data_IF_150452921350
#
_entry.id   IF_150452921350
#
_cell.length_a   1.000
_cell.length_b   1.000
_cell.length_c   1.000
_cell.angle_alpha   90.00
_cell.angle_beta   90.00
_cell.angle_gamma   90.00
#
_symmetry.space_group_name_H-M   'P 1'
#
loop_
_entity.id
_entity.type
_entity.pdbx_description
1 polymer ?
#
# COMPACT_ATOMS: atom_id res chain seq x y z
N UNK A 1 -5.97 -5.80 8.43
CA UNK A 1 -6.41 -4.83 9.23
C UNK A 1 -8.00 -4.13 8.30
N UNK A 2 -7.96 -3.01 7.88
CA UNK A 2 -8.67 -2.38 6.98
C UNK A 2 -9.24 -3.14 6.00
N UNK A 3 -8.39 -3.67 5.62
CA UNK A 3 -9.11 -4.34 3.96
C UNK A 3 -10.15 -5.39 4.54
N UNK A 4 -9.20 -6.43 5.64
CA UNK A 4 -10.65 -7.16 6.82
C UNK A 4 -11.84 -6.90 6.73
N UNK A 5 -11.81 -5.89 7.38
CA UNK A 5 -13.09 -5.11 7.86
C UNK A 5 -13.97 -4.28 6.57
N UNK A 6 -13.60 -3.69 5.66
CA UNK A 6 -14.19 -3.02 4.67
C UNK A 6 -13.81 -3.50 3.18
N UNK A 7 -12.84 -4.57 2.74
CA UNK A 7 -12.23 -4.58 1.56
C UNK A 7 -13.58 -5.85 0.64
N UNK A 8 -14.53 -5.86 1.94
CA UNK A 8 -15.55 -7.08 0.93
C UNK A 8 -16.57 -5.67 -0.03
N UNK A 9 -16.27 -4.56 0.31
CA UNK A 9 -17.52 -3.10 -0.65
C UNK A 9 -16.72 -3.34 -1.51
N UNK A 10 -15.77 -3.55 -1.62
CA UNK A 10 -15.24 -3.28 -3.31
C UNK A 10 -14.60 -4.31 -3.56
N UNK A 11 -14.26 -4.48 -5.13
CA UNK A 11 -13.74 -5.63 -6.17
C UNK A 11 -12.50 -5.93 -5.52
N UNK A 12 -11.54 -4.97 -5.16
CA UNK A 12 -10.13 -5.26 -4.58
C UNK A 12 -10.38 -5.09 -2.97
N UNK A 13 -10.40 -6.16 -2.27
CA UNK A 13 -9.60 -5.51 -1.04
C UNK A 13 -8.89 -4.28 -0.32
N UNK A 14 -7.78 -4.51 -0.82
CA UNK A 14 -6.67 -3.48 -0.86
C UNK A 14 -5.80 -3.43 -2.19
N UNK A 15 -4.66 -2.29 -2.38
CA UNK A 15 -4.18 -2.45 -3.49
C UNK A 15 -2.83 -1.73 -2.50
N UNK A 16 -1.50 -2.85 -2.64
CA UNK A 16 -0.45 -2.48 -2.41
C UNK A 16 0.36 -2.48 -3.45
N UNK A 17 1.18 -0.98 -3.20
CA UNK A 17 1.96 -0.80 -4.69
C UNK A 17 3.34 -0.20 -4.47
N UNK A 18 4.33 0.17 -5.15
CA UNK A 18 5.74 0.06 -5.07
C UNK A 18 6.48 1.02 -6.33
N UNK A 19 7.64 1.23 -5.98
CA UNK A 19 8.07 1.77 -7.26
C UNK A 19 9.24 0.69 -7.37
N UNK A 20 9.91 -0.34 -6.30
CA UNK A 20 10.92 -1.10 -6.30
C UNK A 20 10.41 -2.32 -5.57
N UNK A 21 10.77 -3.53 -6.57
CA UNK A 21 10.73 -4.79 -6.09
C UNK A 21 11.97 -5.04 -4.76
N UNK A 22 10.55 -5.76 -3.70
CA UNK A 22 11.12 -6.12 -2.77
C UNK A 22 11.35 -7.70 -2.87
N UNK A 23 12.28 -8.37 -1.95
CA UNK A 23 12.37 -9.42 -1.70
C UNK A 23 12.13 -10.31 -0.07
N UNK A 24 11.27 -11.07 0.39
CA UNK A 24 10.58 -11.45 1.18
C UNK A 24 11.74 -12.23 1.96
N UNK A 25 12.32 -12.78 1.28
CA UNK A 25 13.25 -13.66 1.89
C UNK A 25 14.74 -13.26 1.93
N UNK A 26 15.43 -13.59 3.00
CA UNK A 26 17.37 -12.76 2.98
C UNK A 26 16.95 -12.38 4.42
N UNK A 27 18.05 -11.98 4.91
CA UNK A 27 18.47 -11.13 6.22
C UNK A 27 18.89 -9.78 5.47
N UNK A 28 18.29 -8.67 5.92
CA UNK A 28 18.25 -7.59 4.86
C UNK A 28 18.76 -6.47 5.92
N UNK A 29 18.21 -6.88 7.39
CA UNK A 29 18.35 -5.73 8.37
C UNK A 29 19.13 -5.94 9.99
N UNK A 30 20.38 -6.37 9.69
CA UNK A 30 21.14 -6.99 11.33
C UNK A 30 19.98 -8.16 12.14
N UNK A 31 19.89 -9.73 11.23
CA UNK A 31 18.92 -10.65 11.54
C UNK A 31 18.02 -10.49 10.84
N UNK A 32 16.64 -9.51 11.22
CA UNK A 32 15.65 -9.62 10.48
C UNK A 32 15.49 -9.98 8.66
N UNK A 33 14.70 -10.38 8.38
CA UNK A 33 13.95 -11.17 6.91
C UNK A 33 13.86 -9.85 6.31
N UNK A 34 13.76 -9.42 4.99
CA UNK A 34 13.79 -8.79 4.23
C UNK A 34 12.75 -8.46 4.10
N UNK A 35 11.38 -9.32 4.40
CA UNK A 35 9.74 -8.55 4.32
C UNK A 35 9.50 -7.25 4.99
N UNK A 36 10.23 -7.21 5.86
CA UNK A 36 10.18 -5.79 6.84
C UNK A 36 10.65 -4.63 6.35
N UNK A 37 11.90 -4.75 5.09
CA UNK A 37 12.64 -4.00 4.65
C UNK A 37 11.58 -3.64 3.18
N UNK A 38 10.50 -4.42 2.62
CA UNK A 38 10.38 -4.40 1.29
C UNK A 38 8.29 -4.51 1.54
N UNK A 39 8.24 -4.54 2.81
CA UNK A 39 6.62 -4.23 2.73
C UNK A 39 5.99 -3.87 4.06
N UNK A 40 5.46 -2.72 3.88
CA UNK A 40 4.12 -2.31 5.25
C UNK A 40 2.99 -2.60 5.04
N UNK A 41 2.36 -3.46 4.06
CA UNK A 41 1.13 -4.04 4.46
C UNK A 41 1.51 -5.13 4.83
N UNK A 42 0.25 -6.11 5.38
CA UNK A 42 0.50 -7.12 6.35
C UNK A 42 -1.08 -7.98 6.50
N UNK A 43 -0.81 -9.20 5.78
CA UNK A 43 -2.11 -9.76 6.23
C UNK A 43 -2.45 -10.48 7.83
N UNK A 44 -1.31 -11.08 8.53
CA UNK A 44 -0.92 -11.74 9.76
C UNK A 44 -0.05 -10.96 9.82
N UNK A 45 0.07 -11.53 11.38
CA UNK A 45 1.28 -10.83 12.27
C UNK A 45 2.79 -11.54 11.36
N UNK A 46 2.63 -12.33 10.79
CA UNK A 46 3.72 -13.30 10.24
C UNK A 46 3.82 -13.53 8.42
N UNK A 47 2.71 -12.72 7.97
CA UNK A 47 2.49 -13.00 6.25
C UNK A 47 2.61 -11.48 5.71
N UNK A 48 3.49 -11.23 5.02
CA UNK A 48 3.20 -9.78 4.29
C UNK A 48 2.64 -9.66 3.19
N UNK A 49 2.23 -8.76 2.66
CA UNK A 49 1.65 -8.54 1.70
C UNK A 49 2.32 -7.48 0.84
N UNK A 50 2.81 -8.42 -0.53
CA UNK A 50 3.88 -7.62 -1.45
C UNK A 50 3.72 -7.12 -2.11
N UNK A 51 3.94 -5.91 -2.97
CA UNK A 51 3.64 -4.94 -3.57
C UNK A 51 3.93 -4.90 -4.70
N UNK A 52 3.29 -4.48 -5.52
CA UNK A 52 3.16 -4.40 -6.79
C UNK A 52 3.82 -3.60 -7.65
N UNK A 53 4.66 -3.39 -8.41
CA UNK A 53 5.75 -2.43 -9.03
C UNK A 53 5.58 -2.10 -10.69
N UNK A 54 4.93 -3.26 -11.19
CA UNK A 54 4.52 -2.79 -12.45
C UNK A 54 3.03 -2.80 -13.23
N UNK A 55 2.93 -1.43 -13.37
CA UNK A 55 1.90 -0.47 -13.82
C UNK A 55 0.86 -0.94 -14.75
N UNK A 56 1.43 -2.16 -15.71
CA UNK A 56 0.58 -3.11 -16.50
C UNK A 56 -0.46 -4.13 -15.34
N UNK A 57 0.11 -4.27 -14.77
CA UNK A 57 -0.39 -5.58 -13.80
C UNK A 57 -1.78 -5.10 -12.95
N UNK A 58 -1.14 -3.68 -12.39
CA UNK A 58 -2.12 -2.72 -11.59
C UNK A 58 -3.05 -2.50 -12.53
N UNK A 59 -3.24 -2.02 -13.89
CA UNK A 59 -4.43 -1.94 -14.81
C UNK A 59 -5.02 -3.13 -14.95
N UNK A 60 -4.27 -4.10 -15.37
CA UNK A 60 -5.36 -5.47 -15.47
C UNK A 60 -6.21 -6.07 -13.69
N UNK A 61 -5.15 -5.64 -12.97
CA UNK A 61 -6.18 -6.12 -11.50
C UNK A 61 -6.65 -5.13 -11.19
N UNK A 62 -7.05 -4.10 -11.92
CA UNK A 62 -8.31 -2.82 -11.95
C UNK A 62 -8.84 -3.05 -12.94
N UNK A 63 -8.78 -3.43 -13.94
CA UNK A 63 -9.68 -3.23 -15.24
C UNK A 63 -9.92 -4.84 -15.41
N UNK A 64 -9.22 -5.77 -15.52
CA UNK A 64 -9.13 -6.66 -16.68
C UNK A 64 -8.22 -6.66 -17.74
N UNK A 65 -7.96 -8.09 -18.50
CA UNK A 65 -7.15 -8.13 -19.55
C UNK A 65 -8.00 -7.53 -20.27
N UNK A 66 -7.74 -6.49 -21.06
CA UNK A 66 -8.50 -6.04 -22.62
C UNK A 66 -8.37 -7.08 -23.46
N UNK A 67 -8.02 -8.30 -23.77
CA UNK A 67 -8.21 -9.06 -24.77
C UNK A 67 -8.58 -10.51 -24.08
N UNK A 68 -8.78 -11.16 -23.32
CA UNK A 68 -9.59 -12.62 -23.17
C UNK A 68 -11.18 -12.68 -22.73
N UNK A 69 -12.09 -12.77 -23.47
CA UNK A 69 -13.13 -12.84 -23.32
C UNK A 69 -13.38 -13.45 -21.54
N UNK A 70 -14.20 -12.71 -21.03
CA UNK A 70 -14.98 -12.85 -19.84
C UNK A 70 -15.31 -14.37 -19.60
N UNK A 71 -15.52 -14.95 -20.48
CA UNK A 71 -16.02 -16.33 -20.44
C UNK A 71 -15.04 -17.20 -20.32
N UNK A 72 -14.23 -17.02 -20.94
CA UNK A 72 -13.14 -17.96 -20.72
C UNK A 72 -12.36 -18.07 -19.76
N UNK A 73 -12.32 -16.94 -19.05
CA UNK A 73 -11.55 -16.53 -17.54
C UNK A 73 -12.47 -17.01 -16.86
N UNK A 74 -13.68 -17.15 -16.81
CA UNK A 74 -14.97 -17.75 -15.79
C UNK A 74 -14.88 -19.34 -15.38
N UNK A 75 -14.64 -19.98 -17.20
CA UNK A 75 -14.77 -21.44 -17.12
C UNK A 75 -13.63 -21.64 -16.31
N UNK A 76 -12.44 -20.94 -16.17
CA UNK A 76 -11.14 -21.80 -16.18
C UNK A 76 -10.78 -21.72 -14.29
N UNK A 77 -11.59 -20.16 -13.83
CA UNK A 77 -11.63 -19.74 -12.58
C UNK A 77 -12.80 -21.09 -11.88
N UNK A 78 -14.00 -21.13 -12.68
CA UNK A 78 -15.19 -22.27 -11.57
C UNK A 78 -14.40 -23.17 -11.75
N UNK A 79 -13.71 -23.83 -12.73
CA UNK A 79 -12.94 -24.94 -12.94
C UNK A 79 -11.72 -25.54 -11.69
N UNK A 80 -11.00 -24.17 -11.37
CA UNK A 80 -10.26 -24.05 -10.27
C UNK A 80 -10.89 -24.08 -9.06
N UNK A 81 -12.26 -23.36 -8.48
CA UNK A 81 -12.97 -23.27 -7.44
C UNK A 81 -13.57 -25.14 -7.17
N UNK A 82 -13.44 -25.62 -7.83
CA UNK A 82 -14.04 -27.14 -8.23
C UNK A 82 -12.65 -27.67 -7.66
N UNK A 83 -11.80 -28.14 -8.06
CA UNK A 83 -10.73 -28.48 -8.07
C UNK A 83 -10.14 -28.55 -6.54
N UNK A 84 -10.44 -27.17 -5.66
CA UNK A 84 -9.76 -26.84 -4.95
C UNK A 84 -10.92 -27.59 -3.34
N UNK A 85 -12.29 -27.33 -3.82
CA UNK A 85 -13.63 -28.07 -3.00
C UNK A 85 -12.96 -29.27 -2.84
N UNK A 86 -12.47 -29.98 -3.99
CA UNK A 86 -12.08 -31.44 -4.33
C UNK A 86 -10.97 -32.25 -2.95
N UNK A 87 -9.86 -30.90 -3.00
CA UNK A 87 -8.98 -31.03 -2.07
C UNK A 87 -8.85 -30.81 -0.82
N UNK A 88 -9.86 -30.13 -0.63
CA UNK A 88 -9.58 -29.59 0.81
C UNK A 88 -9.65 -30.57 2.09
N UNK A 89 -10.15 -31.80 2.07
CA UNK A 89 -10.37 -33.16 2.99
C UNK A 89 -9.09 -33.35 2.96
N UNK A 90 -8.15 -33.30 0.86
CA UNK A 90 -7.11 -34.30 1.55
C UNK A 90 -6.17 -33.29 1.80
N UNK A 91 -6.35 -31.80 1.69
CA UNK A 91 -5.31 -31.08 2.44
C UNK A 91 -5.37 -30.98 3.97
N UNK A 92 -6.76 -30.99 4.76
CA UNK A 92 -6.69 -31.45 5.89
C UNK A 92 -6.17 -32.36 6.46
N UNK A 93 -6.69 -33.45 6.17
CA UNK A 93 -5.28 -34.93 6.40
C UNK A 93 -3.91 -34.77 6.17
N UNK A 94 -3.84 -34.12 5.45
CA UNK A 94 -1.59 -33.57 5.13
C UNK A 94 -1.17 -32.67 6.07
N UNK A 95 -2.15 -31.86 6.70
CA UNK A 95 -1.79 -30.74 7.29
C UNK A 95 -1.71 -31.48 8.70
N UNK A 96 -2.44 -32.40 9.23
CA UNK A 96 -2.37 -33.54 10.37
C UNK A 96 -0.86 -34.00 10.47
N UNK A 97 -0.68 -34.77 9.33
CA UNK A 97 0.71 -35.46 9.21
C UNK A 97 1.99 -34.45 9.10
N UNK A 98 1.54 -33.03 8.76
CA UNK A 98 3.03 -32.54 8.67
C UNK A 98 3.65 -32.08 10.14
N UNK A 99 5.05 -31.39 10.05
CA UNK A 99 5.81 -30.97 10.94
C UNK A 99 5.04 -29.07 11.42
N UNK A 100 5.70 -28.66 12.22
CA UNK A 100 5.34 -26.78 12.23
C UNK A 100 5.00 -25.94 10.92
N UNK A 101 6.17 -25.97 10.66
CA UNK A 101 6.85 -25.48 10.07
C UNK A 101 6.19 -25.85 8.44
N UNK A 102 5.81 -27.30 8.05
CA UNK A 102 5.27 -27.47 7.21
C UNK A 102 3.76 -27.10 6.89
N UNK A 103 3.50 -27.20 8.23
CA UNK A 103 1.74 -26.94 8.11
C UNK A 103 1.61 -25.24 8.02
N UNK A 104 2.56 -24.46 8.55
CA UNK A 104 2.02 -22.73 7.93
C UNK A 104 2.90 -22.42 6.51
N UNK A 105 3.66 -23.53 5.97
CA UNK A 105 3.62 -23.13 4.49
C UNK A 105 2.50 -23.94 3.70
N UNK A 106 1.61 -24.79 4.41
CA UNK A 106 0.36 -25.20 3.74
C UNK A 106 -0.74 -24.56 3.90
N UNK A 107 -0.60 -23.43 4.90
CA UNK A 107 -1.60 -22.77 5.67
C UNK A 107 -1.49 -21.50 4.56
N UNK A 108 -0.62 -21.14 4.40
CA UNK A 108 -0.48 -19.77 3.56
C UNK A 108 -1.08 -20.34 2.19
N UNK A 109 -0.70 -21.34 1.22
CA UNK A 109 -0.96 -21.50 0.33
C UNK A 109 -2.28 -21.99 0.35
N UNK A 110 -3.31 -22.19 0.96
CA UNK A 110 -4.41 -22.28 1.02
C UNK A 110 -5.37 -21.10 1.66
N UNK A 111 -4.60 -20.30 2.57
CA UNK A 111 -5.07 -19.07 2.44
C UNK A 111 -4.83 -18.11 1.27
N UNK A 112 -3.55 -18.46 0.27
CA UNK A 112 -3.57 -17.62 -0.49
C UNK A 112 -4.58 -18.28 -2.17
N UNK A 113 -5.15 -19.62 -1.77
CA UNK A 113 -6.08 -19.69 -2.58
C UNK A 113 -7.40 -19.27 -2.91
N UNK A 114 -7.66 -19.16 -1.61
CA UNK A 114 -9.28 -18.87 -0.57
C UNK A 114 -9.29 -17.38 -1.40
N UNK A 115 -8.06 -17.15 -0.91
CA UNK A 115 -8.45 -15.42 -1.58
C UNK A 115 -8.54 -15.32 -3.09
N UNK A 116 -7.46 -16.01 -3.73
CA UNK A 116 -8.15 -16.32 -5.44
C UNK A 116 -9.59 -16.14 -5.50
N UNK A 117 -9.94 -17.10 -5.03
CA UNK A 117 -11.15 -17.68 -5.16
C UNK A 117 -12.56 -16.27 -4.65
N UNK A 118 -12.38 -16.08 -3.38
CA UNK A 118 -12.64 -14.86 -3.22
C UNK A 118 -12.94 -13.63 -4.33
N UNK A 119 -11.95 -13.23 -4.76
CA UNK A 119 -11.58 -12.57 -5.74
C UNK A 119 -12.05 -12.17 -6.85
N UNK A 120 -12.48 -14.06 -7.19
CA UNK A 120 -13.27 -14.59 -8.38
C UNK A 120 -14.44 -13.92 -8.10
N UNK A 121 -14.83 -14.46 -6.78
CA UNK A 121 -16.64 -13.78 -6.69
C UNK A 121 -16.87 -12.58 -6.74
N UNK A 122 -16.28 -12.19 -6.37
CA UNK A 122 -16.41 -10.56 -6.01
C UNK A 122 -15.74 -9.92 -7.72
N UNK A 123 -15.06 -10.20 -8.92
CA UNK A 123 -14.94 -9.95 -9.91
C UNK A 123 -16.15 -10.10 -10.75
N UNK A 124 -17.06 -11.57 -10.40
CA UNK A 124 -18.31 -11.65 -11.09
C UNK A 124 -19.54 -11.18 -10.34
N UNK A 125 -19.63 -10.95 -9.26
CA UNK A 125 -20.26 -9.82 -8.88
C UNK A 125 -20.53 -8.45 -8.87
N UNK A 126 -19.21 -8.09 -9.47
CA UNK A 126 -18.53 -6.37 -9.73
C UNK A 126 -18.99 -6.39 -10.97
N UNK A 127 -19.89 -5.27 -11.16
CA UNK A 127 -20.50 -4.33 -12.55
C UNK A 127 -19.01 -4.34 -13.31
N UNK A 128 -19.06 -4.95 -14.63
CA UNK A 128 -17.92 -4.14 -15.63
C UNK A 128 -17.41 -2.63 -14.97
N UNK A 129 -15.89 -2.38 -14.64
CA UNK A 129 -15.86 -0.92 -14.53
C UNK A 129 -15.10 -0.69 -16.12
N UNK A 130 -15.81 -0.38 -17.17
CA UNK A 130 -15.11 0.27 -18.08
C UNK A 130 -14.19 1.09 -18.09
N UNK A 131 -12.64 0.91 -18.41
CA UNK A 131 -11.50 1.78 -18.06
C UNK A 131 -11.87 3.14 -18.80
N UNK A 132 -12.00 4.14 -17.50
CA UNK A 132 -12.04 5.62 -18.74
C UNK A 132 -10.70 5.58 -19.37
N UNK A 133 -10.80 6.86 -20.53
CA UNK A 133 -9.97 6.87 -21.44
C UNK A 133 -8.70 6.89 -20.60
N UNK A 134 -7.84 6.25 -20.80
CA UNK A 134 -6.54 5.56 -20.43
C UNK A 134 -5.67 5.06 -20.61
N UNK A 135 -4.76 4.96 -20.99
CA UNK A 135 -3.73 4.44 -22.00
C UNK A 135 -3.30 3.23 -21.06
N UNK A 136 -2.98 1.85 -21.40
CA UNK A 136 -3.02 0.62 -20.92
C UNK A 136 -1.55 0.82 -20.87
N UNK A 137 -0.71 0.81 -19.51
CA UNK A 137 1.13 0.75 -19.64
C UNK A 137 1.37 -0.44 -20.04
N UNK A 138 2.42 -0.16 -20.94
CA UNK A 138 3.00 -1.64 -21.59
C UNK A 138 4.10 -1.93 -20.46
N UNK A 139 4.70 -0.88 -20.01
CA UNK A 139 6.49 -1.93 -19.00
C UNK A 139 6.48 -0.67 -18.14
N UNK A 140 7.31 -1.14 -16.92
CA UNK A 140 7.72 -0.48 -16.17
C UNK A 140 8.67 1.27 -16.68
N UNK A 141 8.22 2.58 -16.38
CA UNK A 141 9.42 3.50 -17.13
C UNK A 141 10.66 3.24 -16.58
N UNK A 142 11.10 3.69 -17.27
CA UNK A 142 12.65 3.85 -17.04
C UNK A 142 13.02 5.12 -16.06
N UNK A 143 12.62 6.31 -15.89
CA UNK A 143 12.57 7.07 -15.50
C UNK A 143 11.71 7.54 -14.14
N UNK A 144 12.06 7.37 -12.55
CA UNK A 144 11.38 7.27 -11.35
C UNK A 144 10.36 7.97 -11.37
N UNK A 145 10.59 9.52 -11.70
CA UNK A 145 9.33 10.70 -11.59
C UNK A 145 8.45 9.86 -12.61
N UNK A 146 8.26 9.44 -13.99
CA UNK A 146 7.32 8.72 -14.58
C UNK A 146 6.85 7.66 -14.07
N UNK A 147 7.14 6.83 -13.43
CA UNK A 147 7.45 5.73 -12.34
C UNK A 147 6.07 5.84 -11.78
N UNK A 148 6.32 7.04 -10.67
CA UNK A 148 5.81 7.37 -9.28
C UNK A 148 4.65 7.97 -10.18
N UNK A 149 4.52 9.37 -10.97
CA UNK A 149 3.14 9.34 -10.98
C UNK A 149 2.19 8.38 -11.73
N UNK A 150 2.86 7.91 -12.95
CA UNK A 150 1.81 6.51 -13.58
C UNK A 150 1.21 5.55 -12.06
N UNK A 151 2.09 5.26 -11.44
CA UNK A 151 1.72 4.31 -10.07
C UNK A 151 0.64 5.71 -9.13
N UNK A 152 0.88 6.45 -8.75
CA UNK A 152 -0.42 7.50 -8.53
C UNK A 152 -1.54 7.99 -9.27
N UNK A 153 -1.71 7.87 -10.35
CA UNK A 153 -2.10 8.19 -11.27
C UNK A 153 -3.47 6.31 -11.56
N UNK A 154 -2.77 5.48 -11.19
CA UNK A 154 -3.49 4.76 -11.14
C UNK A 154 -3.93 4.09 -9.84
N UNK A 155 -3.94 4.85 -9.01
CA UNK A 155 -4.37 4.57 -7.64
C UNK A 155 -5.51 5.71 -7.43
N UNK A 156 -5.27 6.76 -7.82
CA UNK A 156 -6.39 8.29 -8.37
C UNK A 156 -7.57 6.99 -8.88
N UNK A 157 -6.96 6.42 -9.88
CA UNK A 157 -8.22 5.61 -10.73
C UNK A 157 -8.54 4.80 -10.15
N UNK A 158 -8.19 3.82 -9.37
CA UNK A 158 -8.84 2.66 -8.28
C UNK A 158 -9.38 3.43 -7.38
N UNK A 159 -9.42 5.19 -6.67
CA UNK A 159 -10.28 5.55 -6.16
C UNK A 159 -11.49 6.24 -6.70
N UNK A 160 -11.32 6.17 -7.41
CA UNK A 160 -12.45 7.03 -8.84
C UNK A 160 -13.43 6.28 -9.21
N UNK A 161 -12.64 5.11 -9.41
CA UNK A 161 -13.91 3.47 -10.09
C UNK A 161 -14.38 2.76 -8.65
N UNK A 162 -13.97 3.36 -7.67
CA UNK A 162 -14.24 2.46 -6.56
C UNK A 162 -13.64 1.06 -6.31
N UNK A 163 -12.47 0.72 -6.99
CA UNK A 163 -12.12 -0.92 -7.15
C UNK A 163 -11.61 -1.39 -6.33
N UNK A 164 -11.20 -0.40 -5.16
CA UNK A 164 -10.32 -0.33 -3.89
C UNK A 164 -10.51 0.71 -2.85
N UNK A 165 -10.58 0.59 -1.55
CA UNK A 165 -10.44 1.81 -0.69
C UNK A 165 -9.20 2.09 0.22
N UNK A 166 -8.54 0.88 -0.16
CA UNK A 166 -7.45 0.65 0.82
C UNK A 166 -6.60 0.79 0.26
N UNK A 167 -5.40 1.31 0.23
CA UNK A 167 -4.14 1.25 -0.06
C UNK A 167 -3.10 1.18 0.53
N UNK A 168 -1.67 0.87 -0.19
CA UNK A 168 -0.71 1.14 0.50
C UNK A 168 0.33 1.55 -0.60
N UNK A 169 1.60 2.70 -0.76
CA UNK A 169 2.58 2.79 -1.72
C UNK A 169 4.04 3.32 -1.25
N UNK A 170 4.92 2.32 -1.57
CA UNK A 170 6.28 2.52 -1.30
C UNK A 170 6.55 3.46 -2.25
N UNK A 171 7.21 4.11 -1.64
CA UNK A 171 8.71 5.26 -2.84
C UNK A 171 9.30 4.68 -2.96
N UNK A 172 10.32 3.73 -1.98
CA UNK A 172 11.38 2.84 -1.81
C UNK A 172 11.67 1.66 -0.63
N UNK A 173 12.23 0.46 -1.05
CA UNK A 173 12.23 -0.37 0.02
C UNK A 173 12.71 0.54 1.50
N UNK A 174 12.91 0.03 2.09
CA UNK A 174 13.78 0.85 3.36
C UNK A 174 15.17 -0.23 2.91
N UNK A 175 16.25 0.68 3.62
CA UNK A 175 17.63 0.39 2.87
C UNK A 175 18.05 0.59 1.37
N UNK A 176 17.50 1.13 0.59
CA UNK A 176 17.60 1.42 -1.02
C UNK A 176 18.04 2.32 -1.37
N UNK A 177 19.35 1.68 -1.89
CA UNK A 177 20.45 3.13 -1.93
C UNK A 177 19.74 3.50 -3.61
N UNK A 178 18.61 3.46 -4.40
CA UNK A 178 18.22 4.22 -5.71
C UNK A 178 18.75 5.59 -5.45
N UNK A 179 18.93 6.12 -7.12
CA UNK A 179 19.47 7.01 -7.04
C UNK A 179 18.76 8.19 -8.00
N UNK A 180 18.81 9.19 -7.77
CA UNK A 180 17.84 10.33 -8.37
C UNK A 180 18.06 11.89 -9.09
N UNK A 181 18.62 11.04 -10.62
CA UNK A 181 19.10 11.70 -11.19
C UNK A 181 18.38 13.03 -11.39
N UNK A 182 17.20 13.03 -11.67
CA UNK A 182 16.45 13.73 -11.93
C UNK A 182 15.91 15.60 -11.28
N UNK A 183 16.82 15.11 -9.95
CA UNK A 183 17.21 16.07 -9.16
C UNK A 183 18.33 16.36 -8.80
N UNK A 184 19.42 16.08 -9.82
CA UNK A 184 20.93 15.89 -10.41
C UNK A 184 21.60 15.16 -8.93
N UNK A 185 20.99 14.41 -8.38
CA UNK A 185 21.56 13.61 -7.25
C UNK A 185 21.92 11.92 -8.06
N UNK A 186 22.91 11.71 -7.93
CA UNK A 186 23.56 10.72 -8.10
C UNK A 186 24.25 9.51 -7.25
N UNK A 187 24.08 9.92 -5.95
CA UNK A 187 24.63 9.12 -4.72
C UNK A 187 23.10 8.45 -4.43
N UNK A 188 23.26 7.21 -3.71
CA UNK A 188 22.60 6.32 -3.35
C UNK A 188 21.78 7.10 -2.37
N UNK A 189 20.61 7.25 -2.35
CA UNK A 189 19.58 7.57 -1.10
C UNK A 189 19.64 7.17 0.13
N UNK A 190 19.80 5.89 0.63
CA UNK A 190 20.47 4.96 1.78
C UNK A 190 21.84 5.30 2.81
N UNK A 191 22.69 5.52 1.47
CA UNK A 191 23.80 5.90 1.75
C UNK A 191 23.93 7.77 2.30
N UNK A 192 23.44 8.48 1.49
CA UNK A 192 22.96 9.93 2.26
C UNK A 192 22.31 10.01 3.50
N UNK A 193 21.50 9.34 3.50
CA UNK A 193 20.90 9.45 5.01
C UNK A 193 21.89 8.88 6.35
N UNK A 194 23.11 8.36 6.24
CA UNK A 194 24.19 7.94 7.08
C UNK A 194 25.32 9.60 6.69
N UNK A 195 24.74 10.48 6.93
CA UNK A 195 25.34 11.82 6.12
C UNK A 195 26.66 12.33 7.50
N UNK A 196 26.50 11.98 8.43
CA UNK A 196 27.54 12.06 9.78
C UNK A 196 27.72 13.28 9.73
N UNK A 197 27.33 14.64 9.28
CA UNK A 197 27.06 15.98 9.74
C UNK A 197 27.81 16.37 8.28
N UNK A 198 27.69 15.64 7.58
CA UNK A 198 28.35 16.21 6.21
C UNK A 198 27.64 16.87 5.21
N UNK A 199 27.86 18.47 4.57
CA UNK A 199 26.54 19.08 5.05
C UNK A 199 26.45 18.75 3.07
N UNK A 200 27.23 18.43 2.47
CA UNK A 200 27.18 18.20 0.67
C UNK A 200 25.73 16.81 0.90
N UNK A 201 26.20 15.78 2.00
CA UNK A 201 25.07 14.81 1.92
C UNK A 201 24.09 15.22 2.33
N UNK A 202 23.79 15.86 3.11
CA UNK A 202 22.47 16.50 3.92
C UNK A 202 22.10 17.59 2.29
N UNK A 203 22.47 18.33 1.69
CA UNK A 203 22.21 18.93 0.81
C UNK A 203 21.45 18.20 -0.37
N UNK A 204 21.96 17.34 -0.50
CA UNK A 204 21.93 16.12 -1.63
C UNK A 204 20.75 15.16 -1.16
N UNK A 205 20.55 14.72 0.36
CA UNK A 205 19.14 14.10 0.56
C UNK A 205 18.28 15.17 0.55
N UNK A 206 18.08 16.31 0.80
CA UNK A 206 16.96 16.97 1.03
C UNK A 206 16.29 17.79 -0.26
N UNK A 207 17.39 17.36 -1.34
CA UNK A 207 16.96 17.78 -2.72
C UNK A 207 16.16 16.55 -2.88
N UNK A 208 16.57 14.88 -2.56
CA UNK A 208 15.56 14.10 -2.86
C UNK A 208 14.05 14.10 -1.66
N UNK A 209 14.42 14.44 -0.55
CA UNK A 209 13.30 14.25 0.21
C UNK A 209 11.94 15.67 -0.41
N UNK A 210 12.46 16.67 -1.32
CA UNK A 210 11.80 17.61 -1.34
C UNK A 210 11.05 17.25 -2.92
N UNK A 211 12.14 16.54 -3.49
CA UNK A 211 11.39 16.07 -4.62
C UNK A 211 10.20 14.80 -4.73
N UNK A 212 10.39 14.22 -3.35
CA UNK A 212 9.86 12.83 -3.21
C UNK A 212 8.36 13.43 -2.94
N UNK A 213 8.17 14.54 -1.88
CA UNK A 213 7.09 15.39 -0.98
C UNK A 213 6.39 16.54 -2.19
N UNK A 214 7.35 16.51 -3.98
CA UNK A 214 6.57 17.16 -4.73
C UNK A 214 5.76 16.11 -5.48
N UNK A 215 6.52 14.92 -5.78
CA UNK A 215 5.64 13.71 -6.28
C UNK A 215 4.31 13.47 -5.44
N UNK A 216 4.20 13.32 -3.79
CA UNK A 216 2.85 13.54 -3.23
C UNK A 216 1.80 14.65 -3.41
N UNK A 217 2.61 16.05 -3.27
CA UNK A 217 1.69 16.93 -3.54
C UNK A 217 1.09 16.82 -5.54
N UNK A 218 1.76 16.55 -6.72
CA UNK A 218 1.00 16.01 -7.40
C UNK A 218 -0.26 15.32 -7.02
N UNK A 219 0.06 13.77 -6.47
CA UNK A 219 -0.90 12.96 -6.25
C UNK A 219 -2.20 13.78 -5.43
N UNK A 220 -1.99 14.51 -4.21
CA UNK A 220 -3.08 15.21 -4.01
C UNK A 220 -3.87 15.75 -5.37
N UNK A 221 -3.10 16.74 -5.78
CA UNK A 221 -3.76 17.57 -6.75
C UNK A 221 -4.37 16.98 -7.77
N UNK A 222 -4.20 15.81 -8.30
CA UNK A 222 -4.84 14.47 -9.13
C UNK A 222 -6.27 14.04 -8.15
N UNK A 223 -5.78 13.91 -6.81
CA UNK A 223 -7.42 13.28 -5.91
C UNK A 223 -8.30 14.91 -6.35
N UNK A 224 -7.62 15.67 -5.87
CA UNK A 224 -8.59 17.09 -6.25
C UNK A 224 -8.77 17.58 -7.13
N UNK A 225 -8.21 17.08 -8.69
CA UNK A 225 -9.15 17.56 -9.79
C UNK A 225 -10.33 16.28 -9.94
N UNK A 226 -10.46 15.31 -9.54
CA UNK A 226 -11.50 14.78 -9.84
C UNK A 226 -13.20 14.97 -8.66
N UNK A 227 -13.57 15.09 -9.46
CA UNK A 227 -15.79 15.62 -8.84
C UNK A 227 -15.89 14.13 -8.42
N UNK A 228 -16.87 13.96 -7.08
CA UNK A 228 -17.24 13.12 -6.26
C UNK A 228 -17.89 13.98 -5.50
N UNK A 229 -19.63 13.74 -6.16
CA UNK A 229 -20.90 14.25 -5.35
C UNK A 229 -20.42 15.40 -4.96
N UNK A 230 -20.88 16.42 -3.63
CA UNK A 230 -20.52 17.58 -3.21
C UNK A 230 -19.39 18.48 -3.28
N UNK A 231 -18.29 17.12 -3.06
CA UNK A 231 -16.87 17.74 -3.30
C UNK A 231 -15.80 17.47 -4.30
N UNK A 232 -14.36 16.94 -3.85
CA UNK A 232 -13.31 15.88 -4.82
C UNK A 232 -13.18 14.70 -4.49
N UNK A 233 -12.72 13.82 -4.68
CA UNK A 233 -12.23 12.93 -4.34
C UNK A 233 -11.32 12.84 -2.94
N UNK A 234 -10.57 14.21 -3.15
CA UNK A 234 -9.44 14.53 -2.18
C UNK A 234 -10.38 15.11 -0.72
N UNK A 235 -11.11 15.46 -0.66
CA UNK A 235 -12.48 16.07 0.27
C UNK A 235 -13.09 14.37 0.47
N UNK A 236 -13.11 13.34 0.49
CA UNK A 236 -13.79 12.32 0.69
C UNK A 236 -12.81 11.08 1.15
N UNK A 237 -11.30 11.03 0.53
CA UNK A 237 -10.20 10.42 1.10
C UNK A 237 -9.51 11.13 2.39
N UNK A 238 -8.30 10.08 2.83
CA UNK A 238 -7.64 10.60 3.80
C UNK A 238 -6.55 9.70 3.24
N UNK A 239 -5.24 10.32 3.44
CA UNK A 239 -4.09 9.68 2.80
C UNK A 239 -2.83 9.87 3.82
N UNK A 240 -2.38 9.60 4.59
CA UNK A 240 -1.12 9.27 5.47
C UNK A 240 0.19 9.18 4.37
N UNK A 241 1.07 10.18 4.33
CA UNK A 241 2.13 10.77 4.11
C UNK A 241 3.72 10.50 4.85
N UNK A 242 4.85 9.85 5.03
CA UNK A 242 5.64 10.40 5.94
C UNK A 242 6.55 8.98 6.05
N UNK A 243 7.58 9.09 7.41
CA UNK A 243 8.58 8.05 7.11
C UNK A 243 8.68 7.47 8.78
N UNK A 244 9.19 6.09 8.67
CA UNK A 244 9.49 5.54 9.95
C UNK A 244 10.37 6.23 11.08
N UNK A 245 11.20 7.02 10.54
CA UNK A 245 11.90 7.77 10.79
C UNK A 245 12.03 9.04 10.81
N UNK A 246 12.40 10.18 11.57
CA UNK A 246 12.86 11.24 11.97
C UNK A 246 14.12 11.80 11.42
N UNK A 247 14.94 11.19 11.78
CA UNK A 247 16.57 11.35 11.46
C UNK A 247 16.99 10.08 11.02
N UNK A 248 17.38 9.59 9.79
CA UNK A 248 18.07 8.61 8.80
C UNK A 248 19.51 8.39 10.14
N UNK A 249 20.45 9.47 9.75
CA UNK A 249 21.87 9.45 10.09
C UNK A 249 21.81 9.14 11.72
N UNK A 250 20.67 9.33 12.64
CA UNK A 250 20.51 8.72 14.29
C UNK A 250 19.85 7.40 14.55
N UNK A 251 19.17 7.10 13.18
CA UNK A 251 18.11 6.30 13.55
C UNK A 251 16.61 6.62 14.28
N UNK A 252 16.72 7.87 14.88
CA UNK A 252 15.61 8.23 15.22
C UNK A 252 14.20 7.68 15.03
N UNK A 253 13.14 6.90 15.55
CA UNK A 253 12.02 6.79 15.47
C UNK A 253 10.99 7.58 16.54
N UNK A 254 11.44 8.51 17.20
CA UNK A 254 10.35 9.77 17.38
C UNK A 254 9.98 10.80 16.79
N UNK A 255 8.97 11.26 16.95
CA UNK A 255 8.98 12.66 16.76
C UNK A 255 8.75 12.73 14.86
N UNK A 256 8.26 11.79 14.11
CA UNK A 256 7.57 11.15 12.97
C UNK A 256 7.62 12.27 12.20
N UNK A 257 7.39 12.40 10.79
CA UNK A 257 7.64 13.42 10.06
C UNK A 257 6.23 13.02 9.16
N UNK A 258 4.64 12.97 9.46
CA UNK A 258 3.73 12.54 9.37
C UNK A 258 2.49 13.84 8.95
N UNK A 259 2.53 14.05 7.69
CA UNK A 259 1.44 14.39 6.24
C UNK A 259 0.12 13.57 6.57
N UNK A 260 -1.27 14.13 7.30
CA UNK A 260 -2.22 13.81 6.72
C UNK A 260 -3.27 14.66 6.05
N UNK A 261 -3.45 13.71 4.64
CA UNK A 261 -4.15 15.26 3.73
C UNK A 261 -5.07 14.58 3.58
N UNK A 262 -6.41 15.33 3.19
CA UNK A 262 -7.63 15.21 2.54
C UNK A 262 -8.17 15.30 3.43
N UNK A 263 -9.99 15.31 2.95
CA UNK A 263 -11.17 16.15 4.25
C UNK A 263 -11.55 15.00 5.43
N UNK A 264 -12.02 13.55 4.38
CA UNK A 264 -12.23 12.33 4.96
C UNK A 264 -13.80 12.36 5.53
N UNK A 265 -14.11 12.37 4.13
CA UNK A 265 -16.14 13.45 4.33
C UNK A 265 -15.81 14.28 5.29
N UNK A 266 -15.25 15.86 5.74
CA UNK A 266 -15.03 16.69 6.32
C UNK A 266 -15.39 16.15 8.58
N UNK A 267 -14.48 14.69 8.49
CA UNK A 267 -14.14 14.06 10.09
C UNK A 267 -12.84 14.50 10.55
N UNK A 268 -12.18 15.29 9.29
CA UNK A 268 -10.48 15.44 9.56
C UNK A 268 -10.18 17.17 9.56
N UNK A 269 -9.72 17.35 10.46
CA UNK A 269 -9.45 19.01 10.49
C UNK A 269 -7.96 19.05 9.99
N UNK A 270 -7.98 19.88 8.69
CA UNK A 270 -7.01 20.00 7.93
C UNK A 270 -6.21 21.67 8.21
N UNK A 271 -5.31 22.09 7.54
CA UNK A 271 -4.82 23.15 7.55
C UNK A 271 -3.97 23.50 8.71
N UNK A 272 -3.90 22.51 9.70
CA UNK A 272 -2.93 22.43 10.75
C UNK A 272 -1.76 22.15 11.01
N UNK A 273 -0.91 22.15 12.23
CA UNK A 273 0.74 21.48 12.38
C UNK A 273 0.01 21.20 13.85
N UNK A 274 0.29 19.79 14.45
CA UNK A 274 -0.30 19.61 15.64
C UNK A 274 1.03 18.73 15.93
N UNK A 275 1.29 19.49 16.81
CA UNK A 275 2.34 18.76 17.82
C UNK A 275 2.02 18.37 19.09
N UNK A 276 1.94 16.55 19.26
CA UNK A 276 1.81 15.91 20.35
C UNK A 276 2.44 15.43 21.62
N UNK A 277 1.82 15.04 22.94
CA UNK A 277 2.47 15.07 23.52
C UNK A 277 3.64 13.97 23.32
N UNK A 278 4.97 14.20 23.72
CA UNK A 278 6.28 13.19 23.84
C UNK A 278 5.61 11.71 24.10
N UNK A 279 5.68 10.51 23.49
CA UNK A 279 5.71 9.07 23.65
C UNK A 279 4.08 9.11 23.05
N UNK A 280 3.45 9.92 22.05
CA UNK A 280 2.47 9.42 21.48
C UNK A 280 2.34 8.16 20.59
N UNK A 281 1.97 6.93 20.51
CA UNK A 281 2.04 6.04 19.40
C UNK A 281 1.50 6.93 18.05
N UNK A 282 2.18 6.14 17.27
CA UNK A 282 1.63 6.51 15.86
C UNK A 282 0.45 5.51 15.02
N UNK A 283 0.74 4.51 16.14
CA UNK A 283 -1.01 3.57 15.82
C UNK A 283 -1.93 4.14 16.27
N UNK A 284 -1.97 5.27 17.19
CA UNK A 284 -3.13 6.09 17.64
C UNK A 284 -3.87 6.95 16.66
N UNK A 285 -3.23 7.41 15.88
CA UNK A 285 -3.16 8.00 14.22
C UNK A 285 -4.18 6.75 13.50
N UNK A 286 -3.63 5.86 13.30
CA UNK A 286 -4.46 4.80 12.92
C UNK A 286 -5.51 3.71 13.22
N UNK A 287 -5.50 3.92 14.90
CA UNK A 287 -6.48 3.34 15.03
C UNK A 287 -7.89 4.65 14.77
N UNK A 288 -7.44 6.22 14.83
CA UNK A 288 -8.78 7.11 14.28
C UNK A 288 -8.84 6.62 13.06
N UNK A 289 -8.20 6.69 11.97
CA UNK A 289 -8.45 6.16 10.54
C UNK A 289 -8.98 5.15 10.43
N UNK A 290 -9.00 3.95 11.14
CA UNK A 290 -9.41 2.64 10.95
C UNK A 290 -11.04 3.34 11.53
N UNK A 291 -11.09 3.91 12.27
CA UNK A 291 -12.51 4.21 12.81
C UNK A 291 -13.35 4.63 11.67
N UNK A 292 -12.68 6.27 11.10
CA UNK A 292 -13.13 6.43 10.19
C UNK A 292 -13.62 5.83 8.30
N UNK A 293 -12.89 4.75 8.41
CA UNK A 293 -13.73 4.07 6.97
C UNK A 293 -14.34 3.22 8.01
N UNK A 294 -14.68 2.95 8.99
CA UNK A 294 -16.15 1.75 9.54
C UNK A 294 -15.08 0.68 9.95
N UNK A 295 -13.90 0.61 9.96
CA UNK A 295 -13.14 -0.99 10.85
C UNK A 295 -13.56 -1.22 12.06
N UNK A 296 -13.68 0.22 12.66
CA UNK A 296 -13.99 0.51 14.45
C UNK A 296 -12.94 -1.02 15.11
N UNK A 297 -11.70 -1.08 15.25
CA UNK A 297 -10.98 -1.86 15.80
C UNK A 297 -10.36 -1.47 17.51
N UNK A 298 -10.18 -2.35 17.81
CA UNK A 298 -9.93 -1.87 19.59
C UNK A 298 -8.56 -1.28 19.77
N UNK A 299 -7.77 -2.45 19.56
CA UNK A 299 -6.28 -1.33 19.41
C UNK A 299 -5.56 -2.31 18.15
N UNK A 300 -4.77 -1.66 18.03
CA UNK A 300 -3.63 -2.21 17.01
C UNK A 300 -2.16 -1.35 17.79
N UNK A 301 -1.48 -2.53 17.68
CA UNK A 301 -0.22 -2.73 18.17
C UNK A 301 0.10 -2.38 19.37
N UNK A 302 1.10 -1.31 19.54
CA UNK A 302 1.39 0.12 20.85
C UNK A 302 0.35 0.98 21.06
N UNK A 303 -1.23 1.37 20.15
CA UNK A 303 -1.96 1.99 20.39
C UNK A 303 -2.46 2.00 21.83
N UNK A 304 -2.41 3.58 22.49
CA UNK A 304 -2.84 3.90 23.39
C UNK A 304 -4.47 4.65 23.80
N UNK A 305 -5.10 4.53 22.83
CA UNK A 305 -5.68 5.35 22.46
C UNK A 305 -5.77 5.93 21.09
N UNK A 306 -7.85 6.49 20.94
CA UNK A 306 -7.71 7.58 19.26
C UNK A 306 -7.05 8.64 19.76
N UNK A 307 -6.29 9.17 18.40
CA UNK A 307 -6.28 10.72 18.71
C UNK A 307 -7.06 11.46 17.88
N UNK A 308 -7.68 12.18 19.28
CA UNK A 308 -8.48 13.09 18.90
C UNK A 308 -8.29 14.21 18.70
N UNK A 309 -6.79 14.68 18.55
CA UNK A 309 -6.35 16.26 18.02
C UNK A 309 -6.71 16.18 16.26
N UNK A 310 -6.66 15.33 15.44
CA UNK A 310 -7.27 15.42 14.11
C UNK A 310 -9.00 15.46 13.76
N UNK A 311 -9.97 15.44 14.88
CA UNK A 311 -11.12 15.30 14.80
C UNK A 311 -11.85 16.66 14.39
N UNK A 312 -12.61 17.40 13.74
CA UNK A 312 -13.51 18.11 13.83
C UNK A 312 -14.29 18.78 14.64
#
# INVERSE_FOLDING_TARGET
VAADRVGHLTRLPSLELGIEAGRNAGNCDSGYSCAYSSNISWRTETSPMAKEVHPRLVFERLFGSGDQSAESRNERDTLRKSILDFVADDAQRLKDALGQTDRQKLDEYFSSVRELEQRIERAEQAAKIDPPDFETPEAIPRNTQEHIRLMYDLLVLAYRTDSTRVATFMLGNAGSNRTYPMVDVRDGHHYLSHHRNDQEMIEKIKRIDGFLVSEFAYFLKQLQAVKEGSGTLLDHTMIMYGSGLSCGNRHWHHDLPIVLAGGAAGTVRTGCHIRLPGETPLNNLFLSMLDRVGANVETLGDSSGRLKAIDV
#
